data_IF_555798871892
#
_entry.id   IF_555798871892
#
_cell.length_a   1.000
_cell.length_b   1.000
_cell.length_c   1.000
_cell.angle_alpha   90.00
_cell.angle_beta   90.00
_cell.angle_gamma   90.00
#
_symmetry.space_group_name_H-M   'P 1'
#
loop_
_entity.id
_entity.type
_entity.pdbx_description
1 polymer ?
#
# COMPACT_ATOMS: atom_id res chain seq x y z
N UNK A 1 4.87 52.30 -26.76
CA UNK A 1 5.17 51.86 -27.74
C UNK A 1 6.02 50.75 -27.35
N UNK A 2 6.10 49.34 -28.10
CA UNK A 2 5.97 49.42 -29.35
C UNK A 2 5.14 47.65 -29.08
N UNK A 3 4.48 47.21 -30.03
CA UNK A 3 4.02 46.68 -31.53
C UNK A 3 4.94 45.57 -31.97
N UNK A 4 3.40 44.59 -32.27
CA UNK A 4 3.61 43.43 -33.60
C UNK A 4 4.63 42.59 -33.41
N UNK A 5 4.46 41.18 -34.18
CA UNK A 5 3.52 40.35 -34.64
C UNK A 5 3.07 39.04 -34.46
N UNK A 6 2.50 38.34 -35.60
CA UNK A 6 1.50 37.32 -35.52
C UNK A 6 2.52 36.68 -36.39
N UNK A 7 2.30 35.48 -36.49
CA UNK A 7 1.96 34.74 -37.83
C UNK A 7 1.50 33.19 -38.05
N UNK A 8 0.40 33.01 -38.57
CA UNK A 8 -0.25 31.56 -38.46
C UNK A 8 0.09 30.86 -40.07
N UNK A 9 0.20 29.67 -40.27
CA UNK A 9 0.61 28.89 -41.41
C UNK A 9 -0.42 28.05 -41.36
N UNK A 10 -1.77 27.69 -41.77
CA UNK A 10 -1.92 26.45 -42.26
C UNK A 10 -1.80 25.85 -43.68
N UNK A 11 -1.85 24.41 -43.41
CA UNK A 11 -1.44 23.60 -45.18
C UNK A 11 -2.78 22.71 -44.56
N UNK A 12 -3.51 22.77 -45.65
CA UNK A 12 -4.42 21.72 -46.37
C UNK A 12 -3.56 21.29 -47.28
N UNK A 13 -3.25 19.70 -47.72
CA UNK A 13 -3.36 18.94 -49.07
C UNK A 13 -4.40 17.93 -48.96
N UNK A 14 -4.90 18.08 -50.02
CA UNK A 14 -5.89 17.23 -50.33
C UNK A 14 -5.56 15.90 -51.45
N UNK A 15 -5.49 14.83 -51.42
CA UNK A 15 -5.13 13.92 -52.56
C UNK A 15 -6.66 12.95 -52.31
N UNK A 16 -7.19 12.95 -53.77
CA UNK A 16 -8.51 11.59 -54.12
C UNK A 16 -8.14 10.88 -54.95
N UNK A 17 -8.07 9.91 -54.94
CA UNK A 17 -7.32 8.81 -55.67
C UNK A 17 -8.46 7.36 -55.06
N UNK A 18 -9.34 7.08 -56.23
CA UNK A 18 -10.86 5.92 -55.97
C UNK A 18 -10.00 5.27 -56.65
N UNK A 19 -10.26 3.71 -56.61
CA UNK A 19 -9.32 2.63 -57.12
C UNK A 19 -10.07 1.29 -56.20
N UNK A 20 -11.31 0.69 -57.36
CA UNK A 20 -11.91 -0.61 -57.08
C UNK A 20 -11.22 -1.84 -56.89
N UNK A 21 -11.36 -3.00 -55.82
CA UNK A 21 -11.37 -4.29 -55.80
C UNK A 21 -9.98 -5.31 -56.07
N UNK A 22 -10.01 -5.72 -55.14
CA UNK A 22 -9.85 -7.49 -55.19
C UNK A 22 -9.47 -7.88 -53.68
N UNK A 23 -9.99 -8.77 -53.11
CA UNK A 23 -9.56 -10.04 -51.90
C UNK A 23 -8.25 -10.16 -51.55
N UNK A 24 -8.08 -10.19 -50.79
CA UNK A 24 -7.15 -10.70 -50.02
C UNK A 24 -6.80 -10.74 -49.01
N UNK A 25 -7.12 -11.94 -47.81
CA UNK A 25 -6.81 -12.57 -46.61
C UNK A 25 -5.84 -11.53 -45.92
N UNK A 26 -6.60 -11.63 -44.22
CA UNK A 26 -6.37 -11.07 -43.00
C UNK A 26 -4.85 -11.72 -42.69
N UNK A 27 -3.93 -10.62 -42.03
CA UNK A 27 -4.09 -11.46 -40.80
C UNK A 27 -3.91 -10.16 -39.99
N UNK A 28 -5.12 -10.04 -38.88
CA UNK A 28 -5.12 -9.08 -37.76
C UNK A 28 -3.43 -8.70 -37.41
N UNK A 29 -3.59 -7.12 -37.25
CA UNK A 29 -2.74 -6.32 -36.37
C UNK A 29 -3.12 -6.97 -35.03
N UNK A 30 -2.50 -7.36 -34.21
CA UNK A 30 -2.28 -7.94 -32.76
C UNK A 30 -1.74 -6.61 -32.53
N UNK A 31 -2.60 -5.68 -31.48
CA UNK A 31 -1.96 -5.15 -30.66
C UNK A 31 -0.98 -5.51 -29.88
N UNK A 32 0.26 -4.84 -29.19
CA UNK A 32 0.88 -5.80 -27.97
C UNK A 32 -0.17 -5.77 -27.09
N UNK A 33 -0.39 -6.98 -26.62
CA UNK A 33 -0.87 -7.70 -25.15
C UNK A 33 -0.30 -6.45 -24.23
N UNK A 34 -1.19 -5.24 -23.60
CA UNK A 34 -1.07 -4.77 -22.73
C UNK A 34 -0.85 -6.59 -22.15
N UNK A 35 0.63 -6.69 -21.38
CA UNK A 35 1.21 -7.38 -20.43
C UNK A 35 -0.11 -7.64 -19.28
N UNK A 36 -0.23 -8.43 -18.80
CA UNK A 36 -1.94 -8.62 -18.25
C UNK A 36 -0.49 -8.95 -17.21
N UNK A 37 0.52 -8.50 -16.46
CA UNK A 37 1.19 -8.74 -15.64
C UNK A 37 0.72 -9.95 -14.54
N UNK A 38 0.51 -10.89 -14.43
CA UNK A 38 0.02 -11.97 -13.79
C UNK A 38 0.29 -11.95 -12.63
N UNK A 39 -0.30 -11.44 -11.88
CA UNK A 39 -0.24 -10.95 -10.41
C UNK A 39 0.77 -12.08 -9.95
N UNK A 40 2.12 -11.73 -9.54
CA UNK A 40 2.67 -12.85 -8.44
C UNK A 40 1.64 -13.63 -7.49
N UNK A 41 1.38 -15.31 -7.79
CA UNK A 41 0.58 -15.95 -6.88
C UNK A 41 1.07 -15.73 -5.71
N UNK A 42 2.33 -15.58 -5.15
CA UNK A 42 2.55 -15.56 -3.70
C UNK A 42 1.92 -14.45 -2.91
N UNK A 43 1.90 -13.25 -3.93
CA UNK A 43 0.75 -12.07 -3.51
C UNK A 43 -0.62 -11.88 -3.16
N UNK A 44 -1.19 -13.54 -3.79
CA UNK A 44 -2.63 -13.29 -3.45
C UNK A 44 -2.84 -13.57 -2.17
N UNK A 45 -4.22 -13.20 -1.95
CA UNK A 45 -4.54 -13.17 -0.77
C UNK A 45 -5.08 -14.55 -0.20
N UNK A 46 -4.92 -15.67 1.18
CA UNK A 46 -5.66 -16.97 0.77
C UNK A 46 -6.99 -16.52 1.38
N UNK A 47 -7.20 -15.56 1.99
CA UNK A 47 -8.85 -15.59 2.50
C UNK A 47 -9.18 -14.27 2.60
N UNK A 48 -10.10 -13.10 1.62
CA UNK A 48 -10.09 -12.13 2.01
C UNK A 48 -10.68 -11.82 3.80
N UNK A 49 -10.47 -10.38 4.63
CA UNK A 49 -10.82 -10.51 5.54
C UNK A 49 -11.95 -9.11 5.38
N UNK A 50 -12.32 -9.29 6.36
CA UNK A 50 -14.09 -7.92 6.62
C UNK A 50 -12.71 -6.16 6.90
N UNK A 51 -13.10 -5.41 5.88
CA UNK A 51 -12.01 -4.16 5.88
C UNK A 51 -13.62 -3.02 6.50
N UNK A 52 -14.78 -2.85 6.59
CA UNK A 52 -15.27 -1.74 6.71
C UNK A 52 -15.23 -1.26 7.69
N UNK A 53 -15.08 -1.84 8.39
CA UNK A 53 -14.50 -0.96 10.12
C UNK A 53 -13.37 -0.38 9.99
N UNK A 54 -12.24 -0.94 9.33
CA UNK A 54 -11.02 -0.91 9.55
C UNK A 54 -10.58 0.50 8.28
N UNK A 55 -11.68 0.61 7.27
CA UNK A 55 -11.95 1.99 6.13
C UNK A 55 -12.51 2.72 7.01
N UNK A 56 -13.72 2.76 7.63
CA UNK A 56 -14.23 3.92 8.28
C UNK A 56 -13.70 4.41 9.50
N UNK A 57 -12.89 3.81 10.33
CA UNK A 57 -12.26 3.83 11.34
C UNK A 57 -11.08 3.31 11.66
N UNK A 58 -9.49 3.92 11.27
CA UNK A 58 -8.46 3.29 11.53
C UNK A 58 -7.99 2.50 13.01
N UNK A 59 -8.72 3.16 13.56
CA UNK A 59 -8.40 3.20 15.51
C UNK A 59 -9.43 1.79 15.71
N UNK A 60 -10.29 1.07 14.72
CA UNK A 60 -10.71 -0.16 14.83
C UNK A 60 -9.92 -1.43 14.61
N UNK A 61 -8.78 -0.92 14.11
CA UNK A 61 -7.84 -1.92 13.88
C UNK A 61 -7.34 -2.88 14.76
N UNK A 62 -7.63 -2.54 16.54
CA UNK A 62 -7.65 -3.45 17.58
C UNK A 62 -8.21 -2.94 18.53
N UNK A 63 -9.00 -3.91 19.24
CA UNK A 63 -9.83 -3.26 20.68
C UNK A 63 -8.62 -2.89 21.18
N UNK A 64 -9.34 -2.10 22.65
CA UNK A 64 -8.73 -1.54 23.84
C UNK A 64 -8.05 -2.79 24.65
N UNK A 65 -8.97 -3.88 24.62
CA UNK A 65 -7.84 -5.26 25.22
C UNK A 65 -6.71 -5.63 24.56
N UNK A 66 -6.41 -5.68 23.14
CA UNK A 66 -6.05 -6.02 22.77
C UNK A 66 -4.98 -5.17 22.32
N UNK A 67 -4.87 -4.04 22.44
CA UNK A 67 -3.84 -2.93 23.20
C UNK A 67 -3.03 -3.27 23.90
N UNK A 68 -3.62 -3.14 25.33
CA UNK A 68 -3.47 -3.57 26.28
C UNK A 68 -2.63 -4.69 26.25
N UNK A 69 -3.20 -5.79 26.15
CA UNK A 69 -2.50 -6.76 25.61
C UNK A 69 -0.95 -7.14 25.26
N UNK A 70 -0.87 -6.58 24.09
CA UNK A 70 0.27 -5.96 22.85
C UNK A 70 1.41 -4.92 23.80
N UNK A 71 0.95 -4.52 24.84
CA UNK A 71 1.67 -3.06 25.56
C UNK A 71 1.50 -1.77 25.06
N UNK A 72 0.37 -1.25 24.27
CA UNK A 72 0.06 -0.28 23.84
C UNK A 72 -1.21 0.13 24.57
N UNK A 73 -0.82 1.65 24.65
CA UNK A 73 -2.17 2.47 25.60
C UNK A 73 -3.58 2.65 24.97
N UNK A 74 -4.92 2.41 25.34
CA UNK A 74 -5.90 2.96 24.50
C UNK A 74 -6.25 4.30 25.54
N UNK A 75 -7.10 5.24 24.62
CA UNK A 75 -7.26 5.44 22.86
C UNK A 75 -6.29 5.35 22.12
N UNK A 76 -6.88 5.04 20.85
CA UNK A 76 -6.25 5.71 19.82
C UNK A 76 -6.74 6.76 19.39
N UNK A 77 -5.44 7.32 18.52
CA UNK A 77 -6.08 9.06 18.02
C UNK A 77 -5.22 8.80 16.63
N UNK A 78 -6.54 9.02 15.98
CA UNK A 78 -6.46 9.30 14.13
C UNK A 78 -5.76 10.45 13.98
N UNK A 79 -4.84 10.11 13.05
CA UNK A 79 -4.42 11.06 12.50
C UNK A 79 -4.65 11.51 10.55
N UNK A 80 -5.43 12.37 10.85
CA UNK A 80 -5.94 13.05 9.06
C UNK A 80 -4.54 12.99 8.29
N UNK A 81 -4.80 12.47 7.01
CA UNK A 81 -4.38 12.33 5.75
C UNK A 81 -4.65 11.21 4.75
N UNK A 82 -3.57 11.15 3.92
CA UNK A 82 -3.99 10.32 2.73
C UNK A 82 -2.47 8.95 3.02
N UNK A 83 -2.70 8.00 3.76
CA UNK A 83 -4.44 7.31 4.30
C UNK A 83 -4.25 7.92 6.08
N UNK A 84 -5.46 7.82 6.34
CA UNK A 84 -5.77 7.96 8.12
C UNK A 84 -5.50 6.60 8.19
N UNK A 85 -4.53 7.59 9.75
CA UNK A 85 -4.13 6.54 10.67
C UNK A 85 -4.14 6.43 12.17
N UNK A 86 -4.86 5.10 12.79
CA UNK A 86 -4.72 5.15 14.61
C UNK A 86 -3.54 5.17 14.76
N UNK A 87 -3.04 5.96 15.87
CA UNK A 87 -1.84 6.30 16.65
C UNK A 87 -1.70 5.87 17.98
N UNK A 88 -1.16 4.92 18.33
CA UNK A 88 -1.20 4.82 19.74
C UNK A 88 0.16 4.84 20.65
N UNK A 89 0.82 5.02 21.91
CA UNK A 89 1.60 5.05 22.55
C UNK A 89 2.07 4.15 23.00
N UNK A 90 3.33 3.19 23.45
CA UNK A 90 3.48 2.25 24.45
C UNK A 90 3.16 3.09 25.50
N UNK A 91 2.47 1.92 26.06
CA UNK A 91 2.33 1.83 27.70
C UNK A 91 3.06 2.46 28.54
N UNK A 92 4.28 1.83 28.44
CA UNK A 92 4.96 2.25 29.72
C UNK A 92 6.29 2.93 29.32
N UNK A 93 6.55 3.24 28.33
CA UNK A 93 7.78 4.62 26.99
C UNK A 93 6.32 5.60 26.24
N UNK A 94 5.97 6.10 26.20
CA UNK A 94 4.98 7.06 26.24
C UNK A 94 5.77 8.08 24.73
N UNK A 95 6.72 7.48 24.99
CA UNK A 95 8.44 8.06 23.58
C UNK A 95 7.78 7.33 22.34
N UNK A 96 7.81 5.69 22.94
CA UNK A 96 7.66 4.74 21.30
C UNK A 96 5.85 5.25 20.98
N UNK A 97 5.56 5.15 19.44
CA UNK A 97 4.73 4.97 18.85
C UNK A 97 4.61 4.04 18.04
N UNK A 98 2.93 3.68 17.91
CA UNK A 98 2.71 2.93 16.50
C UNK A 98 1.06 3.40 16.01
N UNK A 99 1.45 3.56 14.60
CA UNK A 99 0.66 4.04 13.43
C UNK A 99 -0.04 2.90 12.49
N UNK A 100 -1.24 2.78 12.60
CA UNK A 100 -1.79 1.74 11.73
C UNK A 100 -3.35 2.28 10.87
N UNK A 101 -3.09 1.94 9.63
CA UNK A 101 -4.28 1.90 8.81
C UNK A 101 -4.45 1.59 7.60
N UNK A 102 -5.75 1.50 6.92
CA UNK A 102 -5.84 0.67 5.68
C UNK A 102 -5.52 1.65 4.78
N UNK A 103 -5.36 1.30 3.37
CA UNK A 103 -4.37 2.14 1.98
C UNK A 103 -5.50 1.97 0.77
N UNK A 104 -6.63 2.31 1.17
CA UNK A 104 -7.41 2.67 0.11
C UNK A 104 -6.88 3.20 -1.18
N UNK A 105 -5.75 3.77 -1.25
CA UNK A 105 -5.17 4.67 -2.81
C UNK A 105 -4.46 3.65 -3.50
N UNK A 106 -4.47 2.05 -2.56
CA UNK A 106 -3.62 1.33 -3.83
C UNK A 106 -4.93 0.40 -3.68
N UNK A 107 -5.19 0.24 -4.98
CA UNK A 107 -6.17 -0.86 -5.69
C UNK A 107 -5.97 -2.16 -6.16
N UNK A 108 -4.70 -2.14 -6.42
CA UNK A 108 -4.19 -3.77 -6.15
C UNK A 108 -3.63 -4.68 -5.40
N UNK A 109 -4.20 -3.88 -3.66
CA UNK A 109 -3.78 -4.29 -2.60
C UNK A 109 -2.14 -4.57 -2.14
N UNK A 110 -1.56 -5.55 -1.92
CA UNK A 110 -0.27 -5.41 -1.86
C UNK A 110 0.64 -5.69 -3.26
N UNK A 111 0.14 -5.87 -4.04
CA UNK A 111 0.78 -5.90 -5.03
C UNK A 111 1.19 -4.48 -5.80
N UNK A 112 0.81 -3.63 -5.17
CA UNK A 112 1.01 -2.10 -5.82
C UNK A 112 2.06 -1.63 -4.85
N UNK A 113 2.67 -2.05 -3.56
CA UNK A 113 3.55 -1.80 -2.91
C UNK A 113 4.38 -3.10 -3.60
N UNK A 114 4.68 -4.23 -4.08
CA UNK A 114 5.55 -4.83 -5.02
C UNK A 114 5.92 -4.23 -5.95
N UNK A 115 5.41 -3.48 -6.44
CA UNK A 115 5.31 -3.07 -7.88
C UNK A 115 6.57 -1.56 -7.90
N UNK A 116 6.33 -0.64 -6.86
CA UNK A 116 7.28 -0.05 -5.86
C UNK A 116 8.64 -0.62 -5.67
N UNK A 117 8.85 -1.87 -5.54
CA UNK A 117 10.24 -2.16 -4.99
C UNK A 117 11.71 -1.66 -5.04
N UNK A 118 11.29 -1.68 -6.68
CA UNK A 118 12.52 -0.25 -6.92
C UNK A 118 13.39 0.95 -6.33
N UNK A 119 12.16 1.76 -5.61
CA UNK A 119 11.82 3.11 -4.80
C UNK A 119 12.26 2.33 -3.57
N UNK A 120 11.98 2.03 -2.72
CA UNK A 120 12.18 1.30 -1.57
C UNK A 120 13.86 1.55 -1.20
N UNK A 121 14.05 1.94 0.44
CA UNK A 121 15.69 1.83 0.63
C UNK A 121 15.82 0.61 1.38
N UNK A 122 14.28 -0.35 1.18
CA UNK A 122 14.89 -1.70 2.23
C UNK A 122 13.52 -2.29 1.61
N UNK A 123 13.18 -3.87 1.13
CA UNK A 123 12.27 -4.71 0.86
C UNK A 123 12.96 -5.89 1.03
N UNK A 124 11.77 -6.08 2.15
CA UNK A 124 11.97 -7.73 2.40
C UNK A 124 10.60 -8.17 2.76
N UNK A 125 10.05 -9.11 1.69
CA UNK A 125 9.24 -10.28 1.79
C UNK A 125 8.72 -10.60 3.59
N UNK A 126 7.70 -10.76 3.59
CA UNK A 126 7.43 -11.47 5.10
C UNK A 126 5.96 -11.92 4.91
N UNK A 127 5.47 -13.22 6.20
CA UNK A 127 4.35 -13.46 5.93
C UNK A 127 3.69 -12.65 7.30
N UNK A 128 2.25 -12.86 7.66
CA UNK A 128 1.80 -12.15 8.58
C UNK A 128 0.72 -13.05 8.86
N UNK A 129 0.57 -14.24 10.02
CA UNK A 129 -0.63 -15.31 9.96
C UNK A 129 -1.08 -15.96 8.31
N UNK A 130 -0.05 -16.06 7.56
CA UNK A 130 -0.49 -16.68 6.73
C UNK A 130 -0.84 -15.53 5.46
N UNK A 131 -0.70 -14.46 5.67
CA UNK A 131 -1.37 -13.23 4.52
C UNK A 131 0.01 -12.73 3.51
N UNK A 132 0.04 -12.25 2.68
CA UNK A 132 1.33 -11.69 2.18
C UNK A 132 1.80 -10.43 2.85
N UNK A 133 3.09 -10.18 3.62
CA UNK A 133 3.49 -9.06 4.06
C UNK A 133 4.65 -8.78 2.74
N UNK A 134 4.84 -7.26 3.47
CA UNK A 134 6.33 -6.49 3.06
C UNK A 134 6.75 -5.55 3.85
N UNK A 135 8.13 -5.73 4.88
CA UNK A 135 8.63 -4.53 5.38
C UNK A 135 9.52 -3.68 4.04
N UNK A 136 8.94 -2.72 3.86
CA UNK A 136 9.19 -1.91 3.12
C UNK A 136 9.01 -0.02 3.25
N UNK A 137 10.05 0.86 3.12
CA UNK A 137 9.60 2.01 3.20
C UNK A 137 10.70 2.89 1.87
N UNK A 138 10.73 3.90 1.55
CA UNK A 138 11.35 5.05 0.77
C UNK A 138 12.48 5.24 1.44
N UNK A 139 12.67 5.40 2.54
CA UNK A 139 13.73 5.78 3.94
C UNK A 139 13.83 4.71 4.94
N UNK A 140 15.93 4.08 4.72
CA UNK A 140 15.60 3.23 5.70
C UNK A 140 15.97 4.09 7.40
N UNK A 141 15.03 3.70 8.04
CA UNK A 141 15.05 4.75 9.41
C UNK A 141 14.91 3.77 10.28
N UNK A 142 15.23 2.38 9.99
CA UNK A 142 15.65 1.52 10.60
C UNK A 142 16.29 1.35 12.61
N UNK A 143 17.54 2.00 11.49
CA UNK A 143 18.91 2.42 12.09
C UNK A 143 18.44 3.47 13.50
N UNK A 144 17.19 4.04 13.48
CA UNK A 144 16.87 5.20 14.26
C UNK A 144 15.58 4.63 15.30
N UNK A 145 14.85 3.40 14.43
CA UNK A 145 13.80 2.94 15.33
C UNK A 145 12.51 2.87 14.93
N UNK A 146 12.61 3.49 13.54
CA UNK A 146 11.28 3.31 12.17
C UNK A 146 11.14 2.08 11.71
N UNK A 147 9.85 1.58 11.43
CA UNK A 147 9.54 0.32 10.35
C UNK A 147 8.49 0.60 10.02
N UNK A 148 7.99 0.73 8.77
CA UNK A 148 7.03 0.33 8.18
C UNK A 148 6.59 -1.41 7.37
N UNK A 149 5.72 -1.49 8.02
CA UNK A 149 5.29 -3.25 7.46
C UNK A 149 4.22 -2.68 6.41
N UNK A 150 3.92 -4.11 5.82
CA UNK A 150 2.46 -4.10 4.81
C UNK A 150 2.08 -4.99 4.61
N UNK A 151 1.03 -5.24 4.38
CA UNK A 151 0.29 -6.80 4.82
C UNK A 151 -1.18 -6.49 3.72
N UNK A 152 -1.35 -7.57 2.76
CA UNK A 152 -2.02 -7.65 2.14
C UNK A 152 -3.66 -7.96 2.82
N UNK A 153 -4.69 -7.51 3.00
CA UNK A 153 -6.17 -8.44 3.65
C UNK A 153 -7.28 -8.88 2.47
N UNK A 154 -6.92 -7.98 1.71
CA UNK A 154 -7.56 -9.03 0.36
C UNK A 154 -6.87 -8.14 -0.79
N UNK A 155 -7.41 -9.02 -2.07
CA UNK A 155 -6.35 -8.70 -3.53
C UNK A 155 -6.40 -7.34 -3.77
N UNK A 156 -7.50 -6.30 -3.11
CA UNK A 156 -7.66 -4.95 -3.71
C UNK A 156 -6.92 -4.04 -2.15
N UNK A 157 -7.09 -4.57 -1.12
CA UNK A 157 -6.23 -3.72 -0.17
C UNK A 157 -5.50 -4.24 0.92
N UNK A 158 -4.59 -3.17 1.11
CA UNK A 158 -3.38 -3.41 2.32
C UNK A 158 -3.62 -2.91 3.37
N UNK A 159 -3.43 -3.20 5.05
CA UNK A 159 -3.26 -2.02 5.40
C UNK A 159 -0.91 -2.25 5.77
N UNK A 160 -0.74 -0.83 6.82
CA UNK A 160 0.07 -0.55 6.76
C UNK A 160 0.75 -0.68 8.52
N UNK A 161 1.48 -0.89 9.40
CA UNK A 161 1.88 -0.69 10.51
C UNK A 161 3.33 -0.35 10.52
N UNK A 162 3.26 1.03 11.00
CA UNK A 162 4.41 2.08 11.17
C UNK A 162 4.22 1.84 12.90
N UNK A 163 5.63 1.33 12.85
CA UNK A 163 6.42 1.76 14.65
C UNK A 163 7.53 2.58 14.69
N UNK A 164 7.17 3.59 15.63
CA UNK A 164 8.48 4.29 15.97
C UNK A 164 9.16 4.12 17.32
N UNK A 165 10.29 3.57 17.36
CA UNK A 165 10.50 2.65 18.68
C UNK A 165 11.46 3.23 18.81
N UNK A 166 11.66 4.70 19.46
CA UNK A 166 13.17 5.43 19.44
C UNK A 166 14.02 5.23 20.85
N UNK A 167 13.09 4.53 21.78
CA UNK A 167 14.46 4.34 23.39
C UNK A 167 13.60 3.01 23.52
N UNK A 168 14.51 2.39 24.54
CA UNK A 168 14.42 1.15 25.14
C UNK A 168 14.81 -0.04 24.15
N UNK A 169 14.70 -1.40 25.02
CA UNK A 169 15.18 -2.62 24.57
C UNK A 169 14.86 -3.20 23.00
N UNK A 170 13.37 -2.62 22.59
CA UNK A 170 12.79 -2.86 21.29
C UNK A 170 13.14 -2.05 20.24
N UNK A 171 14.07 -0.74 20.52
CA UNK A 171 14.32 -0.16 19.28
C UNK A 171 15.30 -0.63 18.61
N UNK A 172 15.77 -1.74 18.13
CA UNK A 172 16.88 -2.48 17.80
C UNK A 172 15.77 -3.70 16.88
N UNK A 173 14.84 -3.52 17.44
CA UNK A 173 13.56 -4.60 17.19
C UNK A 173 12.37 -4.26 16.46
N UNK A 174 12.74 -3.23 16.33
CA UNK A 174 11.27 -2.42 15.66
C UNK A 174 10.23 -3.25 14.79
N UNK A 175 10.72 -3.86 13.53
CA UNK A 175 10.51 -4.81 12.65
C UNK A 175 9.70 -6.05 13.09
N UNK A 176 10.49 -6.79 14.39
CA UNK A 176 9.86 -7.59 14.71
C UNK A 176 8.33 -6.94 15.84
N UNK A 177 8.41 -5.39 16.09
CA UNK A 177 7.59 -4.96 17.24
C UNK A 177 6.50 -4.89 15.33
N UNK A 178 6.76 -4.17 14.81
CA UNK A 178 5.96 -4.07 13.45
C UNK A 178 4.90 -5.00 13.33
N UNK A 179 5.67 -6.75 12.93
CA UNK A 179 4.92 -7.90 12.91
C UNK A 179 4.61 -8.61 13.62
N UNK A 180 4.62 -8.40 15.05
CA UNK A 180 3.39 -8.86 15.69
C UNK A 180 2.14 -7.59 16.25
N UNK A 181 2.35 -6.83 15.73
CA UNK A 181 1.54 -5.60 15.75
C UNK A 181 0.34 -6.33 14.41
N UNK A 182 0.97 -6.24 13.53
CA UNK A 182 0.54 -6.85 12.05
C UNK A 182 -0.46 -7.90 12.36
N UNK A 183 0.59 -8.80 12.89
CA UNK A 183 0.07 -10.21 13.52
C UNK A 183 -1.53 -9.99 13.87
N UNK A 184 -1.40 -9.25 15.21
CA UNK A 184 -2.82 -8.69 16.04
C UNK A 184 -4.19 -8.41 15.60
N UNK A 185 -3.80 -7.55 14.27
CA UNK A 185 -4.55 -6.65 13.18
C UNK A 185 -5.01 -7.89 12.56
N UNK A 186 -4.77 -8.54 11.80
CA UNK A 186 -5.03 -10.04 10.86
C UNK A 186 -5.78 -10.67 12.21
N UNK A 187 -5.36 -10.83 13.07
CA UNK A 187 -6.23 -11.79 14.11
C UNK A 187 -7.57 -10.89 14.51
N UNK A 188 -7.37 -10.17 14.72
CA UNK A 188 -8.77 -9.12 14.83
C UNK A 188 -9.73 -9.15 13.78
N UNK A 189 -9.73 -9.12 12.87
CA UNK A 189 -9.87 -8.73 11.36
C UNK A 189 -10.67 -10.27 11.03
N UNK A 190 -9.59 -11.59 10.96
CA UNK A 190 -10.47 -12.94 11.21
C UNK A 190 -11.57 -13.04 12.30
N UNK A 191 -11.32 -12.21 13.52
CA UNK A 191 -12.60 -12.83 14.79
C UNK A 191 -13.61 -12.05 14.27
N UNK A 192 -13.43 -10.75 13.69
CA UNK A 192 -14.79 -9.81 12.95
C UNK A 192 -15.39 -10.19 11.72
N UNK A 193 -14.94 -11.71 11.43
CA UNK A 193 -16.13 -12.11 10.45
C UNK A 193 -16.98 -13.11 10.78
#
# INVERSE_FOLDING_TARGET
MSALAAATVASLVACSGGGAADNNSSPSSSAPDASSSSADPSLKVPAPLPTQELLSDPCSALTDAQLADIGLAPPGKVSQGPPDLCGWSASTIPENRVNVGAVPQNKGGISDIYDQKAQQAYFQPVTVNGYPGVLAAADDLRSSGTCSLWVGITDQLAFTVVTMITTGQNKPKTCESAQKIGAAVVTHLKGAA
#
